data_IF_786845086830
#
_entry.id   IF_786845086830
#
_cell.length_a   1.000
_cell.length_b   1.000
_cell.length_c   1.000
_cell.angle_alpha   90.00
_cell.angle_beta   90.00
_cell.angle_gamma   90.00
#
_symmetry.space_group_name_H-M   'P 1'
#
loop_
_entity.id
_entity.type
_entity.pdbx_description
1 polymer ?
#
# COMPACT_ATOMS: atom_id res chain seq x y z
N UNK A 1 -4.41 -0.54 -15.08
CA UNK A 1 -4.82 0.56 -15.74
C UNK A 1 -4.24 1.82 -14.32
N UNK A 2 -3.59 3.04 -15.30
CA UNK A 2 -3.45 4.17 -14.89
C UNK A 2 -4.34 5.48 -14.57
N UNK A 3 -3.81 6.00 -13.88
CA UNK A 3 -4.97 7.64 -13.07
C UNK A 3 -4.92 8.21 -14.76
N UNK A 4 -4.14 8.03 -15.93
CA UNK A 4 -4.34 8.75 -16.74
C UNK A 4 -5.72 7.70 -17.90
N UNK A 5 -5.50 7.21 -17.79
CA UNK A 5 -6.55 6.22 -18.50
C UNK A 5 -7.86 6.17 -18.68
N UNK A 6 -8.01 5.87 -16.57
CA UNK A 6 -9.41 6.75 -16.56
C UNK A 6 -10.00 7.77 -16.44
N UNK A 7 -9.14 8.70 -16.51
CA UNK A 7 -9.43 9.74 -16.73
C UNK A 7 -9.91 10.33 -18.19
N UNK A 8 -8.74 10.09 -19.35
CA UNK A 8 -9.75 9.46 -20.22
C UNK A 8 -10.60 9.35 -20.57
N UNK A 9 -11.58 8.05 -20.13
CA UNK A 9 -12.10 7.63 -20.48
C UNK A 9 -13.84 7.83 -19.84
N UNK A 10 -13.55 8.62 -18.83
CA UNK A 10 -14.82 9.58 -17.77
C UNK A 10 -14.83 10.19 -17.53
N UNK A 11 -13.20 11.44 -17.62
CA UNK A 11 -13.39 12.37 -17.49
C UNK A 11 -13.96 12.78 -16.15
N UNK A 12 -13.89 12.32 -14.92
CA UNK A 12 -14.45 12.50 -13.32
C UNK A 12 -13.44 12.60 -12.63
N UNK A 13 -13.14 13.53 -11.33
CA UNK A 13 -12.28 13.38 -10.21
C UNK A 13 -11.99 12.15 -10.04
N UNK A 14 -10.49 11.80 -9.74
CA UNK A 14 -10.06 10.67 -9.25
C UNK A 14 -9.60 10.63 -7.68
N UNK A 15 -10.12 9.02 -7.42
CA UNK A 15 -10.07 8.82 -5.80
C UNK A 15 -8.76 7.46 -6.06
N UNK A 16 -7.62 7.76 -5.40
CA UNK A 16 -6.82 6.10 -5.33
C UNK A 16 -7.23 5.68 -4.22
N UNK A 17 -7.71 4.55 -4.33
CA UNK A 17 -8.47 3.87 -2.97
C UNK A 17 -7.49 2.82 -2.49
N UNK A 18 -6.69 2.23 -3.28
CA UNK A 18 -5.41 1.46 -2.88
C UNK A 18 -4.07 1.52 -4.25
N UNK A 19 -3.05 1.68 -3.21
CA UNK A 19 -2.09 1.33 -4.47
C UNK A 19 -0.82 1.32 -3.02
N UNK A 20 0.35 0.03 -2.81
CA UNK A 20 1.00 -0.23 -2.43
C UNK A 20 2.07 -1.64 -2.42
N UNK A 21 3.02 -1.70 -2.06
CA UNK A 21 3.99 -3.27 -2.18
C UNK A 21 3.84 -3.67 -1.52
N UNK A 22 3.23 -5.23 -1.56
CA UNK A 22 3.66 -6.04 -1.03
C UNK A 22 5.57 -6.70 -1.27
N UNK A 23 6.08 -7.19 -0.25
CA UNK A 23 7.48 -7.69 -0.35
C UNK A 23 7.55 -8.75 0.81
N UNK A 24 8.84 -9.17 1.02
CA UNK A 24 9.30 -10.18 2.15
C UNK A 24 10.36 -9.20 2.98
N UNK A 25 9.62 -8.39 4.24
CA UNK A 25 10.60 -7.73 5.35
C UNK A 25 11.26 -8.83 5.62
N UNK A 26 12.16 -8.08 6.05
CA UNK A 26 13.64 -8.72 6.74
C UNK A 26 13.81 -7.92 8.14
N UNK A 27 13.72 -8.55 9.50
CA UNK A 27 13.78 -7.59 10.72
C UNK A 27 15.27 -8.42 10.76
N UNK A 28 15.87 -6.91 10.94
CA UNK A 28 17.54 -6.89 11.28
C UNK A 28 17.68 -6.00 12.89
N UNK A 29 18.20 -6.11 13.48
CA UNK A 29 17.71 -5.89 14.88
C UNK A 29 17.08 -5.08 15.61
N UNK A 30 15.32 -6.17 15.37
CA UNK A 30 14.11 -5.67 15.56
C UNK A 30 13.86 -4.17 15.04
N UNK A 31 13.99 -4.35 13.78
CA UNK A 31 13.82 -3.10 12.56
C UNK A 31 13.31 -3.67 11.51
N UNK A 32 12.80 -2.96 10.95
CA UNK A 32 12.16 -3.24 9.17
C UNK A 32 13.22 -2.19 8.71
N UNK A 33 14.09 -2.62 7.77
CA UNK A 33 14.64 -1.35 6.51
C UNK A 33 13.72 -1.27 5.43
N UNK A 34 12.39 -0.85 5.07
CA UNK A 34 11.32 -1.23 4.31
C UNK A 34 12.32 -0.16 2.71
N UNK A 35 12.83 0.65 2.43
CA UNK A 35 13.42 1.68 1.60
C UNK A 35 13.49 0.89 0.07
N UNK A 36 12.49 -0.18 -0.01
CA UNK A 36 12.00 -1.08 -1.51
C UNK A 36 10.58 -0.08 -1.42
N UNK A 37 9.86 -0.10 -0.14
CA UNK A 37 8.32 0.28 -0.41
C UNK A 37 8.42 1.38 -0.53
N UNK A 38 9.25 2.43 0.34
CA UNK A 38 9.24 4.09 0.53
C UNK A 38 9.59 4.30 -0.92
N UNK A 39 10.51 3.77 -2.03
CA UNK A 39 11.03 3.80 -3.39
C UNK A 39 9.90 3.87 -3.90
N UNK A 40 8.70 2.50 -3.76
CA UNK A 40 8.13 2.53 -4.59
C UNK A 40 6.87 3.48 -4.55
N UNK A 41 6.45 3.84 -3.54
CA UNK A 41 5.29 4.69 -3.01
C UNK A 41 6.15 5.92 -3.29
N UNK A 42 7.32 6.76 -3.32
CA UNK A 42 7.96 7.85 -4.08
C UNK A 42 7.77 7.95 -5.34
N UNK A 43 8.08 6.58 -5.94
CA UNK A 43 7.60 6.91 -7.76
C UNK A 43 6.54 7.54 -8.02
N UNK A 44 5.27 6.59 -7.34
CA UNK A 44 4.04 6.28 -7.43
C UNK A 44 2.94 8.07 -7.27
N UNK A 45 3.93 8.64 -6.13
CA UNK A 45 3.62 9.93 -5.92
C UNK A 45 4.16 11.08 -6.67
N UNK A 46 4.73 10.37 -7.36
CA UNK A 46 5.45 11.94 -8.56
C UNK A 46 4.78 11.66 -9.21
N UNK A 47 4.52 10.21 -9.83
CA UNK A 47 3.32 9.57 -11.04
C UNK A 47 2.06 10.65 -10.81
N UNK A 48 1.19 10.66 -10.23
CA UNK A 48 0.43 11.59 -9.39
C UNK A 48 0.69 13.17 -9.52
N UNK A 49 1.71 13.39 -8.75
CA UNK A 49 1.98 14.81 -8.89
C UNK A 49 1.85 15.27 -10.81
N UNK A 50 2.58 14.36 -11.26
CA UNK A 50 2.87 14.30 -13.24
C UNK A 50 1.38 14.31 -13.79
N UNK A 51 0.57 14.07 -12.96
CA UNK A 51 -0.84 13.96 -13.95
C UNK A 51 -1.72 14.63 -13.23
N UNK A 52 -1.56 15.60 -12.02
CA UNK A 52 -2.01 16.90 -11.10
C UNK A 52 -1.57 17.72 -12.28
N UNK A 53 -0.19 18.07 -12.48
CA UNK A 53 -0.10 19.15 -13.28
C UNK A 53 -0.50 19.23 -14.96
N UNK A 54 -0.87 17.62 -15.47
CA UNK A 54 -1.51 17.73 -17.14
C UNK A 54 -3.02 18.08 -16.75
N UNK A 55 -3.37 18.35 -15.35
CA UNK A 55 -4.90 19.00 -14.97
C UNK A 55 -5.71 17.78 -15.08
N UNK A 56 -5.26 16.98 -14.45
CA UNK A 56 -6.08 15.39 -13.51
C UNK A 56 -6.50 15.83 -11.90
N UNK A 57 -8.19 16.39 -12.00
CA UNK A 57 -8.34 16.27 -10.57
C UNK A 57 -8.57 15.28 -9.78
N UNK A 58 -7.21 15.02 -9.23
CA UNK A 58 -6.88 14.10 -8.18
C UNK A 58 -7.70 14.18 -6.53
N UNK A 59 -8.05 13.79 -6.31
CA UNK A 59 -9.08 14.26 -5.00
C UNK A 59 -8.11 13.74 -3.64
N UNK A 60 -7.27 12.11 -4.00
CA UNK A 60 -7.08 11.89 -2.59
C UNK A 60 -6.49 10.38 -3.12
N UNK A 61 -5.56 10.09 -2.20
CA UNK A 61 -4.56 8.80 -2.17
C UNK A 61 -4.90 8.30 -0.94
N UNK A 62 -5.09 6.99 -0.76
CA UNK A 62 -4.65 6.04 0.56
C UNK A 62 -3.82 5.13 -0.17
N UNK A 63 -2.97 4.56 0.70
CA UNK A 63 -2.06 3.19 0.32
C UNK A 63 -2.56 2.75 1.06
N UNK A 64 -2.46 1.05 0.50
CA UNK A 64 -2.63 -0.03 0.90
C UNK A 64 -2.09 -0.72 1.80
N UNK A 65 -2.13 -1.44 2.64
CA UNK A 65 -1.48 -1.75 3.59
C UNK A 65 -0.87 -1.00 4.91
N UNK A 66 -1.84 -0.56 5.80
CA UNK A 66 -1.62 0.68 7.02
C UNK A 66 -0.92 -0.01 7.50
N UNK A 67 -1.36 -1.48 7.90
CA UNK A 67 -0.70 -2.38 8.86
C UNK A 67 -0.47 -3.62 7.90
N UNK A 68 0.41 -4.28 8.63
CA UNK A 68 0.28 -5.91 7.97
C UNK A 68 -1.44 -6.48 7.75
N UNK A 69 -1.47 -7.71 6.91
CA UNK A 69 -3.03 -8.34 6.89
C UNK A 69 -2.29 -9.73 6.36
N UNK A 70 -3.15 -10.61 6.84
CA UNK A 70 -2.96 -11.94 6.55
C UNK A 70 -3.75 -11.92 5.01
N UNK A 71 -2.48 -12.46 4.04
CA UNK A 71 -2.91 -12.61 2.90
C UNK A 71 -4.46 -13.36 2.12
N UNK A 72 -5.36 -12.67 1.94
CA UNK A 72 -6.76 -13.28 1.78
C UNK A 72 -6.45 -14.94 0.86
N UNK A 73 -5.47 -14.84 -0.29
CA UNK A 73 -5.88 -15.84 -1.19
C UNK A 73 -4.68 -16.77 -0.61
N UNK A 74 -3.62 -16.90 0.50
CA UNK A 74 -2.99 -17.86 0.75
C UNK A 74 -3.11 -17.98 2.28
N UNK A 75 -3.72 -17.13 2.98
CA UNK A 75 -4.03 -17.27 4.66
C UNK A 75 -2.59 -17.46 5.06
N UNK A 76 -1.65 -16.55 4.65
CA UNK A 76 0.39 -16.55 4.70
C UNK A 76 0.15 -14.89 5.14
N UNK A 77 1.20 -14.82 6.10
CA UNK A 77 2.36 -13.64 6.04
C UNK A 77 3.17 -13.34 5.56
N UNK A 78 3.72 -13.82 4.66
CA UNK A 78 4.89 -14.46 3.99
C UNK A 78 5.30 -12.89 3.16
N UNK A 79 3.93 -12.80 2.24
CA UNK A 79 4.30 -11.26 1.89
C UNK A 79 3.65 -10.18 2.28
N UNK A 80 4.75 -9.15 2.64
CA UNK A 80 3.95 -7.99 3.94
C UNK A 80 3.60 -6.92 3.45
N UNK A 81 2.65 -6.03 3.12
CA UNK A 81 2.03 -4.80 2.47
C UNK A 81 1.94 -3.46 3.50
N UNK A 82 2.19 -4.04 4.70
CA UNK A 82 2.45 -3.05 6.13
C UNK A 82 2.63 -2.15 6.10
N UNK A 83 2.46 -0.61 6.44
CA UNK A 83 3.64 0.50 6.80
C UNK A 83 4.07 -0.09 8.21
N UNK A 84 2.78 -0.88 9.15
CA UNK A 84 3.21 -1.19 10.39
C UNK A 84 2.83 -2.54 10.83
N UNK A 85 4.42 -3.28 10.86
CA UNK A 85 4.95 -4.29 11.07
C UNK A 85 3.56 -5.06 12.15
N UNK A 86 2.99 -6.03 11.93
CA UNK A 86 2.09 -6.53 13.27
C UNK A 86 3.05 -8.49 12.65
N UNK A 87 3.02 -8.77 14.26
CA UNK A 87 3.29 -10.03 14.84
C UNK A 87 2.39 -11.19 15.32
N UNK A 88 2.38 -12.31 14.09
CA UNK A 88 1.10 -12.82 13.98
C UNK A 88 0.97 -13.55 15.47
N UNK A 89 1.83 -13.83 16.00
CA UNK A 89 1.77 -14.36 17.54
C UNK A 89 1.04 -13.88 18.41
N UNK A 90 0.94 -12.62 18.27
CA UNK A 90 0.30 -11.38 19.41
C UNK A 90 -1.11 -11.25 18.52
N UNK A 91 -1.37 -11.32 17.47
CA UNK A 91 -2.57 -11.71 16.21
C UNK A 91 -3.32 -12.35 16.75
N UNK A 92 -2.94 -13.64 16.80
CA UNK A 92 -3.79 -14.93 17.04
C UNK A 92 -3.88 -14.91 18.71
N UNK A 93 -3.22 -14.38 19.69
CA UNK A 93 -3.65 -14.15 21.29
C UNK A 93 -4.52 -13.82 21.05
N UNK A 94 -4.61 -12.04 20.65
CA UNK A 94 -5.89 -11.52 20.68
C UNK A 94 -6.85 -12.20 20.32
N UNK A 95 -6.99 -13.05 19.17
CA UNK A 95 -8.24 -13.68 18.60
C UNK A 95 -8.88 -14.90 19.53
N UNK A 96 -7.76 -15.15 20.30
CA UNK A 96 -8.18 -16.23 21.35
C UNK A 96 -9.29 -15.86 23.03
N UNK A 97 -9.07 -14.41 22.79
CA UNK A 97 -9.80 -13.82 24.12
C UNK A 97 -11.47 -12.79 23.50
N UNK A 98 -11.95 -13.39 22.32
CA UNK A 98 -13.39 -12.83 21.71
C UNK A 98 -14.26 -14.00 21.82
#
# INVERSE_FOLDING_TARGET
>A
MTMNQIYDRYQKPIFIVENGLGASDKIVDGKINDDYRIAYLKEHIKAMADGISDGIPLMGYIVWGVIDLVAASTGEMSKRYGMIYVDRKMMDQARLHG
#
